data_IF_105894647513
#
_entry.id   IF_105894647513
#
_cell.length_a   1.000
_cell.length_b   1.000
_cell.length_c   1.000
_cell.angle_alpha   90.00
_cell.angle_beta   90.00
_cell.angle_gamma   90.00
#
_symmetry.space_group_name_H-M   'P 1'
#
loop_
_entity.id
_entity.type
_entity.pdbx_description
1 polymer ?
#
# COMPACT_ATOMS: atom_id res chain seq x y z
N UNK A 1 2.02 -3.09 -17.88
CA UNK A 1 3.32 -2.86 -17.53
C UNK A 1 4.29 -4.63 -16.99
N UNK A 2 5.40 -4.82 -17.01
CA UNK A 2 5.67 -6.39 -17.34
C UNK A 2 6.01 -6.97 -15.75
N UNK A 3 5.86 -7.61 -15.18
CA UNK A 3 5.81 -8.41 -14.02
C UNK A 3 6.73 -8.02 -13.35
N UNK A 4 8.04 -8.15 -13.76
CA UNK A 4 8.90 -7.83 -12.41
C UNK A 4 8.64 -6.29 -12.47
N UNK A 5 8.77 -5.43 -13.21
CA UNK A 5 8.79 -3.64 -12.66
C UNK A 5 7.40 -4.21 -11.64
N UNK A 6 5.82 -4.28 -11.68
CA UNK A 6 5.31 -4.47 -10.84
C UNK A 6 5.69 -4.81 -9.30
N UNK A 7 6.32 -6.30 -9.24
CA UNK A 7 7.45 -6.53 -8.36
C UNK A 7 8.19 -5.60 -7.93
N UNK A 8 8.90 -5.21 -8.61
CA UNK A 8 10.11 -3.86 -8.02
C UNK A 8 9.14 -2.91 -7.07
N UNK A 9 8.37 -2.38 -8.18
CA UNK A 9 7.43 -1.10 -7.60
C UNK A 9 6.67 -1.32 -6.19
N UNK A 10 5.99 -2.72 -6.34
CA UNK A 10 5.29 -3.05 -5.02
C UNK A 10 6.25 -3.59 -3.89
N UNK A 11 7.21 -4.13 -4.31
CA UNK A 11 8.42 -4.32 -3.65
C UNK A 11 8.95 -2.98 -2.70
N UNK A 12 9.22 -1.54 -3.45
CA UNK A 12 9.70 -0.67 -3.06
C UNK A 12 8.53 0.30 -2.41
N UNK A 13 7.46 0.08 -2.67
CA UNK A 13 5.81 0.03 -1.98
C UNK A 13 5.56 0.24 -0.46
N UNK A 14 6.23 -1.60 -0.61
CA UNK A 14 6.28 -2.06 0.92
C UNK A 14 7.43 -1.43 2.23
N UNK A 15 8.95 -0.95 0.75
CA UNK A 15 10.13 -0.29 1.80
C UNK A 15 9.45 1.28 2.56
N UNK A 16 8.78 1.98 1.82
CA UNK A 16 8.47 3.11 1.39
C UNK A 16 7.27 3.12 3.26
N UNK A 17 6.41 2.15 3.09
CA UNK A 17 5.72 1.96 4.50
C UNK A 17 6.11 1.50 5.66
N UNK A 18 7.58 0.60 5.29
CA UNK A 18 8.59 0.68 6.53
C UNK A 18 8.98 1.94 7.03
N UNK A 19 9.73 2.54 6.33
CA UNK A 19 10.32 3.56 6.42
C UNK A 19 9.72 4.93 7.13
N UNK A 20 7.98 5.05 6.46
CA UNK A 20 7.18 5.76 7.43
C UNK A 20 6.90 5.32 9.09
N UNK A 21 6.72 4.07 8.92
CA UNK A 21 6.87 3.52 10.27
C UNK A 21 7.85 3.76 11.33
N UNK A 22 9.24 3.26 10.69
CA UNK A 22 10.06 3.74 11.54
C UNK A 22 10.58 5.08 12.13
N UNK A 23 10.15 5.43 11.22
CA UNK A 23 9.84 7.65 11.30
C UNK A 23 8.69 7.72 12.43
N UNK A 24 7.24 6.56 12.75
CA UNK A 24 6.36 6.55 13.82
C UNK A 24 7.12 6.20 15.01
N UNK A 25 8.19 5.98 15.45
CA UNK A 25 8.67 4.84 16.43
C UNK A 25 8.92 5.52 17.50
N UNK A 26 8.89 5.64 18.91
CA UNK A 26 9.30 5.97 19.67
C UNK A 26 10.58 5.78 19.91
N UNK A 27 11.55 6.96 19.97
CA UNK A 27 13.17 6.80 20.32
C UNK A 27 13.73 7.38 19.18
N UNK A 28 12.94 7.51 17.77
CA UNK A 28 13.50 8.06 16.87
C UNK A 28 14.09 9.50 16.87
N UNK A 29 15.22 9.50 16.27
CA UNK A 29 16.07 11.15 16.72
C UNK A 29 15.33 11.68 15.31
N UNK A 30 15.37 13.41 15.36
CA UNK A 30 15.40 14.05 14.28
C UNK A 30 15.67 14.00 12.79
N UNK A 31 16.81 13.67 13.17
CA UNK A 31 17.91 13.42 11.54
C UNK A 31 17.15 11.73 11.05
N UNK A 32 17.06 10.93 12.18
CA UNK A 32 16.92 9.95 11.50
C UNK A 32 15.54 9.68 10.87
N UNK A 33 14.36 10.54 11.58
CA UNK A 33 13.20 10.65 10.81
C UNK A 33 13.71 11.78 9.15
N UNK A 34 14.22 12.52 9.52
CA UNK A 34 15.04 13.25 8.64
C UNK A 34 14.93 12.40 7.07
N UNK A 35 16.56 10.86 7.59
CA UNK A 35 16.94 10.45 6.22
C UNK A 35 16.05 9.57 5.95
N UNK A 36 14.89 9.03 6.47
CA UNK A 36 14.24 7.63 6.22
C UNK A 36 13.10 8.51 5.50
N UNK A 37 12.33 10.13 5.40
CA UNK A 37 11.56 11.06 4.79
C UNK A 37 12.61 11.16 3.24
N UNK A 38 13.92 11.13 3.39
CA UNK A 38 14.85 11.25 2.06
C UNK A 38 14.42 10.42 1.50
N UNK A 39 14.65 9.24 2.22
CA UNK A 39 14.81 7.85 1.67
C UNK A 39 13.40 7.80 0.73
N UNK A 40 11.84 7.77 1.75
CA UNK A 40 10.57 7.57 0.82
C UNK A 40 10.50 8.43 0.02
N UNK A 41 10.93 9.72 0.04
CA UNK A 41 10.82 10.72 -1.07
C UNK A 41 11.39 10.39 -2.46
N UNK A 42 12.36 10.02 -2.02
CA UNK A 42 13.48 9.65 -3.60
C UNK A 42 12.45 8.16 -4.18
N UNK A 43 11.88 7.58 -3.76
CA UNK A 43 11.45 5.73 -3.98
C UNK A 43 10.07 6.50 -4.65
N UNK A 44 9.51 7.21 -4.06
CA UNK A 44 8.31 7.70 -4.20
C UNK A 44 8.27 8.56 -5.61
N UNK A 45 9.24 9.60 -5.54
CA UNK A 45 9.80 10.02 -7.35
C UNK A 45 10.14 9.56 -8.07
N UNK A 46 10.76 8.15 -8.32
CA UNK A 46 11.37 7.44 -8.79
C UNK A 46 10.16 6.95 -9.66
N UNK A 47 9.06 6.15 -8.96
CA UNK A 47 7.75 5.44 -9.59
C UNK A 47 6.83 6.50 -9.74
N UNK A 48 6.77 7.76 -9.43
CA UNK A 48 5.50 8.81 -9.97
C UNK A 48 5.53 9.24 -11.14
N UNK A 49 6.99 9.61 -11.33
CA UNK A 49 7.45 10.80 -12.28
C UNK A 49 8.08 9.24 -14.03
N UNK A 50 7.98 8.01 -13.32
CA UNK A 50 8.42 6.96 -14.73
C UNK A 50 7.49 7.06 -15.57
N UNK A 51 7.37 5.61 -16.34
CA UNK A 51 6.51 4.96 -16.89
C UNK A 51 5.43 4.56 -15.86
N UNK A 52 5.39 3.98 -14.83
CA UNK A 52 4.81 3.48 -14.17
C UNK A 52 3.99 4.09 -12.51
N UNK A 53 4.10 5.48 -13.09
CA UNK A 53 3.57 6.34 -11.93
C UNK A 53 2.25 6.33 -11.74
N UNK A 54 1.19 6.02 -12.80
CA UNK A 54 -0.48 5.63 -12.66
C UNK A 54 -0.69 4.23 -11.77
N UNK A 55 0.42 3.12 -11.53
CA UNK A 55 0.20 2.31 -11.10
C UNK A 55 0.79 2.55 -9.54
N UNK A 56 1.62 3.25 -9.47
CA UNK A 56 2.43 3.49 -8.31
C UNK A 56 1.07 4.66 -7.70
N UNK A 57 0.39 5.47 -8.15
CA UNK A 57 -0.49 6.15 -7.35
C UNK A 57 -1.82 5.30 -7.16
N UNK A 58 -2.16 4.46 -8.29
CA UNK A 58 -3.22 3.59 -7.81
C UNK A 58 -2.98 2.44 -6.25
N UNK A 59 -1.56 2.22 -5.90
CA UNK A 59 -1.32 1.69 -5.20
C UNK A 59 -1.33 2.24 -3.81
N UNK A 60 -1.06 3.59 -3.81
CA UNK A 60 -1.21 4.54 -2.90
C UNK A 60 -2.11 5.11 -2.33
N UNK A 61 -3.14 5.09 -3.44
CA UNK A 61 -4.52 5.11 -3.27
C UNK A 61 -5.66 3.97 -2.04
N UNK A 62 -4.94 2.82 -3.16
CA UNK A 62 -5.36 1.66 -2.28
C UNK A 62 -5.05 1.35 -1.34
N UNK A 63 -3.98 1.66 -0.78
CA UNK A 63 -3.22 1.47 0.66
C UNK A 63 -4.08 2.65 1.48
N UNK A 64 -4.34 4.02 1.15
CA UNK A 64 -4.74 4.92 1.64
C UNK A 64 -6.51 4.59 2.28
N UNK A 65 -7.04 3.89 1.10
CA UNK A 65 -8.47 3.68 1.03
C UNK A 65 -8.76 2.20 2.25
N UNK A 66 -7.64 1.13 2.50
CA UNK A 66 -7.67 -0.04 3.13
C UNK A 66 -7.73 0.69 4.31
N UNK A 67 -6.61 1.39 4.92
CA UNK A 67 -6.15 2.04 5.89
C UNK A 67 -7.39 2.78 6.67
N UNK A 68 -8.26 3.70 5.76
CA UNK A 68 -9.49 4.45 6.47
C UNK A 68 -10.60 3.72 6.41
N UNK A 69 -10.70 3.06 5.63
CA UNK A 69 -12.19 2.41 5.44
C UNK A 69 -12.34 0.98 5.31
N UNK A 70 -11.55 0.06 5.91
CA UNK A 70 -11.27 -1.40 5.92
C UNK A 70 -12.34 -2.17 5.97
N UNK A 71 -13.07 -1.91 6.19
CA UNK A 71 -15.11 -2.63 5.85
C UNK A 71 -15.52 -2.41 4.27
N UNK A 72 -15.17 -1.41 3.80
CA UNK A 72 -15.63 -0.99 2.45
C UNK A 72 -14.94 -1.61 1.41
N UNK A 73 -13.86 -1.62 1.74
CA UNK A 73 -12.71 -2.26 0.80
C UNK A 73 -12.52 -3.25 0.86
N UNK A 74 -12.90 -4.52 1.79
CA UNK A 74 -13.50 -5.57 2.00
C UNK A 74 -14.55 -5.97 1.01
N UNK A 75 -15.51 -5.34 1.01
CA UNK A 75 -16.53 -5.45 0.40
C UNK A 75 -16.75 -5.35 -1.18
N UNK A 76 -15.89 -4.29 -1.14
CA UNK A 76 -15.57 -3.83 -2.89
C UNK A 76 -14.64 -5.10 -3.53
N UNK A 77 -13.43 -6.10 -2.56
CA UNK A 77 -12.62 -6.50 -3.32
C UNK A 77 -13.20 -8.09 -3.07
N UNK A 78 -14.54 -8.29 -2.53
CA UNK A 78 -15.12 -9.92 -2.36
C UNK A 78 -16.28 -9.13 -3.70
N UNK A 79 -16.66 -8.34 -3.96
CA UNK A 79 -17.70 -8.10 -5.54
C UNK A 79 -16.75 -7.94 -6.86
N UNK A 80 -15.17 -7.72 -6.67
CA UNK A 80 -14.28 -8.27 -7.86
C UNK A 80 -13.79 -9.41 -7.71
N UNK A 81 -13.86 -10.01 -6.89
CA UNK A 81 -13.68 -11.82 -6.63
C UNK A 81 -14.68 -12.37 -7.57
N UNK A 82 -16.12 -11.99 -7.08
CA UNK A 82 -17.39 -12.57 -7.53
C UNK A 82 -17.15 -12.00 -8.91
N UNK A 83 -17.49 -10.92 -9.18
CA UNK A 83 -17.28 -11.07 -10.90
C UNK A 83 -16.36 -11.67 -11.47
N UNK A 84 -15.13 -11.47 -11.18
CA UNK A 84 -13.82 -12.22 -11.72
C UNK A 84 -14.27 -13.66 -11.69
N UNK A 85 -15.08 -14.44 -10.80
CA UNK A 85 -15.27 -15.68 -10.81
C UNK A 85 -16.07 -16.22 -11.78
N UNK A 86 -16.88 -15.06 -12.09
CA UNK A 86 -18.12 -15.49 -13.25
C UNK A 86 -17.72 -14.79 -14.54
N UNK A 87 -16.65 -14.75 -14.60
CA UNK A 87 -15.74 -14.19 -16.12
C UNK A 87 -16.24 -12.88 -16.62
N UNK A 88 -16.45 -11.91 -15.87
CA UNK A 88 -17.09 -10.20 -16.04
C UNK A 88 -16.12 -9.30 -15.52
N UNK A 89 -15.90 -8.73 -16.65
CA UNK A 89 -14.73 -7.44 -16.20
C UNK A 89 -15.13 -6.85 -14.86
N UNK A 90 -14.20 -6.92 -13.76
CA UNK A 90 -14.20 -5.92 -12.68
C UNK A 90 -13.80 -4.70 -12.69
N UNK A 91 -13.59 -4.66 -13.18
CA UNK A 91 -12.88 -3.01 -13.93
C UNK A 91 -11.32 -2.84 -13.39
N UNK A 92 -10.97 -3.66 -13.00
CA UNK A 92 -9.66 -3.52 -12.38
C UNK A 92 -8.48 -4.73 -13.41
N UNK A 93 -7.17 -3.86 -13.68
CA UNK A 93 -6.25 -4.45 -14.06
C UNK A 93 -5.90 -5.49 -13.19
N UNK A 94 -4.93 -6.49 -13.68
CA UNK A 94 -4.01 -7.57 -13.01
C UNK A 94 -3.23 -7.20 -12.09
N UNK A 95 -2.63 -6.17 -12.25
CA UNK A 95 -1.46 -5.05 -11.40
C UNK A 95 -2.42 -4.86 -10.21
N UNK A 96 -3.44 -4.20 -10.72
CA UNK A 96 -4.36 -3.24 -9.37
C UNK A 96 -4.88 -4.22 -8.76
N UNK A 97 -5.58 -5.56 -9.34
CA UNK A 97 -6.03 -6.48 -8.53
C UNK A 97 -5.05 -6.64 -7.30
N UNK A 98 -3.59 -7.32 -8.02
CA UNK A 98 -2.59 -7.75 -7.15
C UNK A 98 -1.80 -6.35 -5.92
N UNK A 99 -2.68 -4.98 -6.13
CA UNK A 99 -2.13 -4.01 -5.51
C UNK A 99 -3.57 -3.62 -4.70
N UNK A 100 -4.49 -4.08 -4.61
CA UNK A 100 -5.85 -4.19 -3.84
C UNK A 100 -5.20 -5.30 -2.48
N UNK A 101 -4.71 -6.27 -3.10
CA UNK A 101 -4.02 -7.92 -1.76
C UNK A 101 -3.05 -7.24 -1.09
N UNK A 102 -2.20 -5.99 -1.86
CA UNK A 102 -0.72 -6.12 -0.80
C UNK A 102 -1.59 -4.85 0.22
N UNK A 103 -2.47 -4.00 -0.50
CA UNK A 103 -2.80 -2.53 0.56
C UNK A 103 -3.43 -3.37 1.37
N UNK A 104 -4.41 -4.42 1.44
CA UNK A 104 -5.02 -5.12 2.57
C UNK A 104 -3.79 -5.94 3.69
N UNK A 105 -2.73 -6.33 3.02
CA UNK A 105 -2.06 -6.68 4.25
C UNK A 105 -0.99 -6.14 4.67
N UNK A 106 -0.86 -4.85 3.73
CA UNK A 106 -0.13 -4.05 4.54
C UNK A 106 -0.36 -3.12 5.87
N UNK A 107 -2.14 -3.16 5.97
CA UNK A 107 -2.51 -2.04 6.65
C UNK A 107 -3.31 -2.98 7.64
N UNK A 108 -3.64 -4.33 7.57
CA UNK A 108 -3.41 -5.33 8.86
C UNK A 108 -2.88 -5.94 8.97
N UNK A 109 -1.28 -5.57 8.89
CA UNK A 109 -0.43 -5.86 9.68
C UNK A 109 0.22 -4.71 10.57
N UNK A 110 -0.13 -3.20 10.31
CA UNK A 110 -0.79 -2.17 11.15
C UNK A 110 -1.54 -2.58 12.32
N UNK A 111 -2.46 -2.32 12.09
CA UNK A 111 -3.92 -3.02 12.69
C UNK A 111 -3.22 -3.68 13.81
N UNK A 112 -2.41 -5.30 13.62
CA UNK A 112 -2.11 -5.87 14.01
C UNK A 112 -1.23 -5.63 15.91
N UNK A 113 -0.17 -4.46 14.96
CA UNK A 113 1.12 -4.46 15.90
C UNK A 113 0.39 -2.87 16.64
N UNK A 114 -0.33 -1.80 16.53
CA UNK A 114 -1.27 -1.19 17.96
C UNK A 114 -2.75 -1.63 17.67
N UNK A 115 -2.06 -2.55 18.94
CA UNK A 115 -3.56 -2.58 19.74
C UNK A 115 -3.45 -1.70 20.52
N UNK A 116 -4.95 -0.98 20.37
CA UNK A 116 -5.50 0.08 20.94
C UNK A 116 -5.51 -0.61 22.47
N UNK A 117 -4.99 -0.09 23.91
CA UNK A 117 -5.53 -0.59 25.02
C UNK A 117 -6.96 -0.03 25.04
N UNK A 118 -7.69 -1.62 25.73
CA UNK A 118 -9.17 -0.79 25.77
C UNK A 118 -9.37 -0.67 26.77
N UNK A 119 -9.19 0.45 27.16
CA UNK A 119 -9.34 1.02 28.51
C UNK A 119 -10.63 0.83 29.14
N UNK A 120 -11.06 -0.10 29.97
CA UNK A 120 -11.99 -0.72 30.40
C UNK A 120 -12.67 0.67 30.93
#
# INVERSE_FOLDING_TARGET
MHREHEEAMRADFAAVIGLRRTAETPGVTGEDRHRDRDAELEISKRWLFGPHGHQWAYLKTAYADWRQHPAVMTEFLDRVEDQRAHGHDAGLSDAEHRSQYQARQLTGRERARSPIPRTR
#
